data_IF_000409554070
#
_entry.id   IF_000409554070
#
_cell.length_a   1.000
_cell.length_b   1.000
_cell.length_c   1.000
_cell.angle_alpha   90.00
_cell.angle_beta   90.00
_cell.angle_gamma   90.00
#
_symmetry.space_group_name_H-M   'P 1'
#
loop_
_entity.id
_entity.type
_entity.pdbx_description
1 polymer ?
#
# COMPACT_ATOMS: atom_id res chain seq x y z
N UNK A 1 0.06 -28.94 5.32
CA UNK A 1 -0.38 -28.07 4.63
C UNK A 1 -1.62 -27.03 5.06
N UNK A 2 -2.44 -27.60 5.52
CA UNK A 2 -3.52 -26.33 6.21
C UNK A 2 -3.24 -25.83 7.23
N UNK A 3 -2.33 -25.62 7.74
CA UNK A 3 -1.87 -24.38 9.26
C UNK A 3 -0.93 -23.01 7.98
N UNK A 4 -0.79 -23.70 6.73
CA UNK A 4 0.28 -22.16 6.29
C UNK A 4 -0.47 -21.47 5.69
N UNK A 5 -1.81 -22.03 4.77
CA UNK A 5 -2.98 -21.28 4.23
C UNK A 5 -3.53 -20.24 5.36
N UNK A 6 -4.03 -20.97 6.46
CA UNK A 6 -4.72 -20.76 7.81
C UNK A 6 -3.97 -19.18 8.67
N UNK A 7 -2.62 -19.49 8.65
CA UNK A 7 -1.82 -18.43 8.99
C UNK A 7 -1.51 -17.51 8.11
N UNK A 8 -1.80 -17.40 6.54
CA UNK A 8 -1.33 -16.45 5.66
C UNK A 8 -2.60 -15.68 5.54
N UNK A 9 -3.76 -16.02 5.84
CA UNK A 9 -5.21 -15.24 5.74
C UNK A 9 -5.23 -14.43 6.90
N UNK A 10 -4.86 -15.34 8.01
CA UNK A 10 -4.87 -14.52 9.42
C UNK A 10 -3.90 -13.22 9.70
N UNK A 11 -2.69 -13.45 9.19
CA UNK A 11 -1.60 -12.09 8.58
C UNK A 11 -2.18 -11.35 7.95
N UNK A 12 -2.78 -11.29 6.82
CA UNK A 12 -3.10 -10.48 5.73
C UNK A 12 -4.80 -9.76 6.63
N UNK A 13 -5.50 -10.54 7.73
CA UNK A 13 -6.60 -9.89 7.82
C UNK A 13 -6.32 -8.67 9.52
N UNK A 14 -5.39 -9.38 9.76
CA UNK A 14 -4.65 -8.82 11.20
C UNK A 14 -4.17 -7.91 10.53
N UNK A 15 -3.24 -7.40 8.75
CA UNK A 15 -2.78 -6.20 8.95
C UNK A 15 -3.49 -5.35 8.26
N UNK A 16 -4.92 -5.81 7.56
CA UNK A 16 -6.08 -4.47 7.12
C UNK A 16 -6.38 -4.12 8.76
N UNK A 17 -6.38 -4.89 9.45
CA UNK A 17 -7.21 -4.39 10.55
C UNK A 17 -6.26 -3.64 11.29
N UNK A 18 -5.26 -3.32 11.06
CA UNK A 18 -4.29 -2.72 11.92
C UNK A 18 -4.13 -1.12 11.03
N UNK A 19 -4.35 -1.45 9.92
CA UNK A 19 -3.78 -0.23 8.73
C UNK A 19 -5.51 0.31 9.32
N UNK A 20 -6.28 -0.28 9.19
CA UNK A 20 -7.56 0.55 9.36
C UNK A 20 -7.49 1.54 10.26
N UNK A 21 -7.24 0.67 11.84
CA UNK A 21 -7.19 1.85 12.84
C UNK A 21 -6.66 3.02 12.89
N UNK A 22 -5.08 2.74 12.03
CA UNK A 22 -4.03 3.59 11.93
C UNK A 22 -5.20 4.65 11.13
N UNK A 23 -5.60 4.41 10.23
CA UNK A 23 -6.49 5.44 9.34
C UNK A 23 -7.26 6.11 9.81
N UNK A 24 -8.50 5.51 10.81
CA UNK A 24 -9.16 6.13 12.20
C UNK A 24 -8.84 7.21 12.55
N UNK A 25 -7.64 6.65 13.36
CA UNK A 25 -7.04 8.01 14.40
C UNK A 25 -6.42 8.74 13.24
N UNK A 26 -6.07 8.63 12.32
CA UNK A 26 -5.60 9.90 11.32
C UNK A 26 -6.66 11.02 10.94
N UNK A 27 -8.01 10.51 11.34
CA UNK A 27 -9.39 11.13 10.71
C UNK A 27 -9.86 10.85 9.68
N UNK A 28 -9.43 9.84 9.34
CA UNK A 28 -9.77 9.18 7.58
C UNK A 28 -11.35 8.38 7.95
N UNK A 29 -11.93 8.89 6.74
CA UNK A 29 -13.58 7.78 6.94
C UNK A 29 -13.31 6.71 6.27
N UNK A 30 -13.37 5.38 6.94
CA UNK A 30 -13.46 4.04 5.99
C UNK A 30 -14.16 3.04 5.79
N UNK A 31 -14.77 2.35 5.04
CA UNK A 31 -16.03 1.28 4.54
C UNK A 31 -14.66 0.25 4.27
N UNK A 32 -15.68 -1.07 5.45
CA UNK A 32 -15.03 -2.09 5.49
C UNK A 32 -15.35 -3.03 5.04
N UNK A 33 -16.55 -2.89 3.72
CA UNK A 33 -16.72 -3.84 3.32
C UNK A 33 -15.90 -4.41 1.83
N UNK A 34 -15.03 -2.94 1.37
CA UNK A 34 -14.00 -2.98 0.18
C UNK A 34 -12.93 -2.52 0.35
N UNK A 35 -12.25 -2.69 1.20
CA UNK A 35 -11.16 -1.42 2.28
C UNK A 35 -11.26 -0.31 1.44
N UNK A 36 -11.83 0.54 1.26
CA UNK A 36 -11.99 2.09 1.16
C UNK A 36 -11.48 3.00 2.14
N UNK A 37 -11.13 4.26 2.07
CA UNK A 37 -10.82 5.08 2.89
C UNK A 37 -10.89 6.77 2.00
N UNK A 38 -11.23 7.27 2.90
CA UNK A 38 -11.19 9.16 2.73
C UNK A 38 -10.41 9.61 3.12
N UNK A 39 -9.12 9.77 2.32
CA UNK A 39 -8.04 11.14 3.33
C UNK A 39 -8.26 12.66 2.94
N UNK A 40 -8.18 12.64 3.87
CA UNK A 40 -8.45 14.60 3.87
C UNK A 40 -8.31 15.45 2.44
N UNK A 41 -6.84 14.99 2.11
CA UNK A 41 -6.44 15.61 0.97
C UNK A 41 -6.35 15.11 -0.25
N UNK A 42 -6.82 13.68 -0.54
CA UNK A 42 -6.92 13.02 -1.53
C UNK A 42 -8.59 12.84 -2.23
N UNK A 43 -9.69 12.48 -0.85
CA UNK A 43 -11.06 12.07 -0.94
C UNK A 43 -10.66 10.36 -1.01
N UNK A 44 -11.85 9.90 -1.81
CA UNK A 44 -11.98 8.22 -1.12
C UNK A 44 -10.89 7.86 -2.69
N UNK A 45 -10.55 6.78 -1.90
CA UNK A 45 -9.55 5.81 -2.28
C UNK A 45 -9.35 4.07 -2.05
N UNK A 46 -9.01 3.50 -3.06
CA UNK A 46 -8.92 2.14 -2.50
C UNK A 46 -7.42 2.03 -1.48
N UNK A 47 -7.68 1.19 -0.61
CA UNK A 47 -6.40 0.71 0.49
C UNK A 47 -6.43 -0.52 0.06
N UNK A 48 -5.14 -0.46 -0.69
CA UNK A 48 -4.33 -2.38 -0.41
C UNK A 48 -3.72 -2.64 0.71
N UNK A 49 -3.79 -3.37 1.52
CA UNK A 49 -2.69 -4.22 2.47
C UNK A 49 -2.14 -5.19 2.32
N UNK A 50 -0.66 -5.39 2.04
CA UNK A 50 0.00 -6.53 1.87
C UNK A 50 1.07 -6.73 3.23
N UNK A 51 0.81 -7.90 3.80
CA UNK A 51 1.11 -7.82 5.54
C UNK A 51 2.02 -9.31 5.26
N UNK A 52 2.40 -10.00 4.13
CA UNK A 52 3.08 -11.36 4.55
C UNK A 52 4.38 -11.37 4.63
N UNK A 53 5.11 -10.54 4.57
CA UNK A 53 6.88 -10.35 4.66
C UNK A 53 6.62 -8.57 4.62
N UNK A 54 7.85 -8.48 5.22
CA UNK A 54 8.35 -6.81 5.25
C UNK A 54 9.17 -6.40 3.76
N UNK A 55 8.54 -5.16 3.38
CA UNK A 55 9.26 -4.99 1.88
C UNK A 55 11.06 -4.73 2.68
N UNK A 56 11.99 -4.75 1.52
CA UNK A 56 12.94 -4.96 1.19
C UNK A 56 13.46 -4.13 0.28
N UNK A 57 13.96 -2.54 0.31
CA UNK A 57 14.11 -2.01 -0.74
C UNK A 57 15.80 -2.12 -1.65
N UNK A 58 15.45 -3.03 -2.48
CA UNK A 58 17.00 -3.76 -2.98
C UNK A 58 16.62 -5.10 -3.69
N UNK A 59 15.63 -5.67 -3.43
CA UNK A 59 14.74 -6.95 -3.99
C UNK A 59 15.42 -6.51 -5.19
N UNK A 60 15.74 -7.27 -6.35
CA UNK A 60 15.98 -7.04 -8.11
C UNK A 60 14.64 -7.22 -8.50
N UNK A 61 13.22 -6.38 -8.87
CA UNK A 61 11.55 -6.59 -9.62
C UNK A 61 11.44 -5.06 -9.17
N UNK A 62 10.35 -5.10 -10.28
CA UNK A 62 9.68 -4.02 -10.39
C UNK A 62 8.82 -3.63 -8.76
N UNK A 63 8.95 -2.54 -7.69
CA UNK A 63 8.38 -2.68 -6.69
C UNK A 63 7.44 -3.63 -5.88
N UNK A 64 6.24 -3.48 -6.79
CA UNK A 64 5.01 -4.28 -6.81
C UNK A 64 5.38 -5.56 -6.93
N UNK A 65 6.10 -6.18 -7.82
CA UNK A 65 6.33 -7.57 -8.00
C UNK A 65 6.60 -8.19 -7.04
N UNK A 66 8.13 -7.60 -5.64
CA UNK A 66 8.38 -8.00 -4.73
C UNK A 66 7.06 -7.70 -3.93
N UNK A 67 6.05 -7.11 -3.52
CA UNK A 67 5.43 -6.80 -2.47
C UNK A 67 4.06 -7.62 -2.82
N UNK A 68 4.14 -8.81 -3.04
CA UNK A 68 2.77 -10.03 -3.58
C UNK A 68 1.49 -8.54 -3.79
N UNK A 69 1.88 -7.80 -4.87
CA UNK A 69 0.83 -7.58 -6.04
C UNK A 69 0.95 -8.22 -6.68
N UNK A 70 0.17 -8.40 -7.35
CA UNK A 70 0.03 -9.40 -8.83
C UNK A 70 -0.28 -8.46 -9.90
N UNK A 71 0.00 -8.64 -11.09
CA UNK A 71 -0.15 -7.79 -12.11
C UNK A 71 -1.29 -7.60 -12.52
N UNK A 72 -2.76 -8.55 -12.04
CA UNK A 72 -3.87 -8.09 -12.35
C UNK A 72 -4.46 -7.20 -11.49
N UNK A 73 -3.67 -7.27 -10.29
CA UNK A 73 -4.87 -6.51 -9.17
C UNK A 73 -3.72 -4.66 -9.61
N UNK A 74 -2.89 -5.02 -9.97
CA UNK A 74 -2.47 -3.45 -10.08
C UNK A 74 -2.81 -3.00 -11.83
N UNK A 75 -3.23 -3.82 -12.85
CA UNK A 75 -4.33 -3.74 -13.76
C UNK A 75 -5.90 -2.79 -13.68
N UNK A 76 -6.44 -4.08 -12.70
CA UNK A 76 -7.35 -3.61 -12.38
C UNK A 76 -7.62 -2.46 -11.33
N UNK A 77 -6.26 -1.89 -10.60
CA UNK A 77 -6.46 -0.48 -9.90
C UNK A 77 -6.39 0.71 -10.64
N UNK A 78 -5.15 0.23 -11.72
CA UNK A 78 -5.46 1.63 -12.44
C UNK A 78 -5.96 1.71 -13.85
N UNK A 79 -7.07 0.41 -13.57
CA UNK A 79 -8.11 0.52 -14.75
C UNK A 79 -8.76 1.66 -14.05
N UNK A 80 -9.60 1.42 -12.60
CA UNK A 80 -10.29 2.32 -11.87
C UNK A 80 -10.30 3.46 -11.98
N UNK A 81 -8.92 3.85 -11.65
CA UNK A 81 -8.18 5.44 -11.95
C UNK A 81 -8.83 6.24 -13.21
N UNK A 82 -8.23 5.41 -14.66
CA UNK A 82 -8.61 6.18 -15.29
C UNK A 82 -10.25 6.02 -15.52
N UNK A 83 -10.49 4.95 -15.47
CA UNK A 83 -12.40 5.20 -15.35
C UNK A 83 -13.21 5.95 -14.73
N UNK A 84 -12.71 6.09 -13.45
CA UNK A 84 -13.89 6.59 -12.50
C UNK A 84 -13.09 7.56 -11.48
N UNK A 85 -11.43 7.74 -11.89
CA UNK A 85 -10.43 8.69 -11.11
C UNK A 85 -10.12 8.68 -9.77
N UNK A 86 -10.61 7.12 -9.51
CA UNK A 86 -10.21 6.99 -7.88
C UNK A 86 -8.84 6.07 -7.89
N UNK A 87 -7.82 6.67 -6.95
CA UNK A 87 -6.33 6.11 -6.26
C UNK A 87 -6.64 4.73 -5.69
N UNK A 88 -5.57 3.56 -5.86
CA UNK A 88 -5.57 2.96 -4.68
C UNK A 88 -4.10 3.40 -3.88
N UNK A 89 -4.45 3.67 -2.79
CA UNK A 89 -3.40 3.55 -1.41
C UNK A 89 -2.76 1.82 -1.12
N UNK A 90 -1.51 1.75 -1.66
CA UNK A 90 -0.95 0.52 -1.76
C UNK A 90 0.01 0.95 -0.08
N UNK A 91 -0.34 0.01 0.49
CA UNK A 91 0.16 -0.02 2.31
C UNK A 91 1.49 -1.32 2.65
N UNK A 92 2.14 -1.13 2.78
CA UNK A 92 3.12 -2.52 3.02
C UNK A 92 4.10 -2.01 4.06
N UNK A 93 4.26 -3.40 5.02
CA UNK A 93 5.68 -2.90 6.27
C UNK A 93 7.00 -2.82 5.20
N UNK A 94 7.77 -1.95 6.20
CA UNK A 94 9.34 -1.81 5.55
C UNK A 94 9.84 -2.87 6.47
N UNK A 95 11.47 -3.08 6.09
CA UNK A 95 12.05 -3.94 7.24
C UNK A 95 12.07 -3.40 8.47
N UNK A 96 11.44 -2.74 8.73
CA UNK A 96 11.70 -1.98 10.64
C UNK A 96 10.32 -2.58 10.77
N UNK A 97 9.22 -3.18 10.14
CA UNK A 97 7.97 -3.89 10.59
C UNK A 97 7.41 -2.48 10.36
N UNK A 98 7.73 -1.35 10.17
CA UNK A 98 6.54 0.25 10.18
C UNK A 98 6.03 -0.03 8.61
N UNK A 99 4.53 0.63 9.11
CA UNK A 99 3.40 0.88 8.13
C UNK A 99 4.06 1.94 7.15
N UNK A 100 4.39 1.55 5.73
CA UNK A 100 4.25 2.81 5.10
C UNK A 100 3.83 2.81 3.98
N UNK A 101 3.19 3.73 3.11
CA UNK A 101 2.27 4.16 1.77
C UNK A 101 2.82 4.47 0.64
N UNK A 102 2.05 4.08 -0.63
CA UNK A 102 2.39 5.18 -1.58
C UNK A 102 0.99 4.96 -2.30
N UNK A 103 0.56 5.30 -3.46
CA UNK A 103 -0.42 5.27 -4.54
C UNK A 103 0.34 4.73 -5.09
N UNK A 104 -0.59 3.43 -5.82
CA UNK A 104 -0.14 2.68 -7.04
C UNK A 104 0.18 3.46 -8.08
N UNK A 105 -0.79 4.58 -8.63
CA UNK A 105 0.32 5.10 -9.92
C UNK A 105 1.26 5.83 -9.95
N UNK A 106 1.55 5.79 -8.60
CA UNK A 106 3.05 6.71 -8.92
C UNK A 106 4.28 5.52 -8.86
N UNK A 107 3.51 4.22 -8.42
CA UNK A 107 4.90 2.95 -8.40
C UNK A 107 4.69 2.84 -10.00
N UNK A 108 4.67 3.76 -11.02
CA UNK A 108 4.36 3.15 -12.40
C UNK A 108 5.35 3.90 -12.84
N UNK A 109 6.95 4.00 -13.41
CA UNK A 109 8.02 4.71 -13.62
C UNK A 109 8.86 4.17 -13.86
N UNK A 110 9.74 3.96 -14.86
CA UNK A 110 11.54 3.64 -14.69
C UNK A 110 11.96 4.79 -13.71
N UNK A 111 11.03 5.68 -12.87
CA UNK A 111 11.76 6.72 -11.85
C UNK A 111 11.01 7.02 -10.56
N UNK A 112 11.48 6.71 -9.81
CA UNK A 112 11.73 6.50 -8.85
C UNK A 112 12.56 6.61 -7.22
N UNK A 113 11.57 7.07 -6.38
CA UNK A 113 12.69 8.18 -5.36
C UNK A 113 12.43 7.33 -3.75
N UNK A 114 13.35 7.56 -2.70
CA UNK A 114 13.46 7.21 -1.40
C UNK A 114 13.83 8.35 -0.40
N UNK A 115 13.06 8.70 0.53
CA UNK A 115 13.06 9.66 1.13
C UNK A 115 14.29 9.24 1.93
N UNK A 116 15.58 10.11 1.75
CA UNK A 116 17.02 10.55 2.47
C UNK A 116 18.22 10.46 1.89
N UNK A 117 17.41 11.03 0.51
CA UNK A 117 18.55 10.80 -0.82
C UNK A 117 18.00 10.58 -2.22
N UNK A 118 18.30 11.29 -2.93
CA UNK A 118 17.78 11.38 -4.10
C UNK A 118 18.45 10.45 -5.04
N UNK A 119 18.68 9.53 -5.23
CA UNK A 119 19.02 8.66 -6.29
C UNK A 119 18.11 8.16 -6.95
N UNK A 120 18.14 8.00 -8.74
CA UNK A 120 16.60 7.75 -9.53
C UNK A 120 17.34 6.65 -9.57
N UNK A 121 16.37 5.77 -9.33
CA UNK A 121 15.86 3.97 -9.03
C UNK A 121 15.84 3.44 -8.23
N UNK A 122 14.64 3.79 -7.12
CA UNK A 122 14.11 3.15 -6.12
C UNK A 122 12.33 3.60 -5.26
N UNK A 123 11.40 2.80 -5.35
CA UNK A 123 9.77 3.40 -5.26
C UNK A 123 10.58 4.34 -3.56
N UNK A 124 8.96 5.52 -3.65
CA UNK A 124 9.31 5.92 -2.65
C UNK A 124 7.95 5.62 -1.58
N UNK A 125 8.47 4.95 -0.36
CA UNK A 125 7.36 4.84 0.36
C UNK A 125 7.42 5.84 1.90
N UNK A 126 6.62 6.20 2.39
CA UNK A 126 6.25 7.14 3.38
C UNK A 126 6.10 6.53 4.41
N UNK A 127 6.32 6.48 5.41
CA UNK A 127 5.41 6.47 6.78
C UNK A 127 4.21 6.65 6.60
N UNK A 128 3.46 5.70 7.15
CA UNK A 128 1.95 5.63 6.51
C UNK A 128 1.24 7.29 7.70
N UNK A 129 1.88 7.30 8.64
CA UNK A 129 1.19 8.61 9.51
C UNK A 129 1.31 10.10 9.26
N UNK A 130 2.95 9.85 8.11
CA UNK A 130 3.35 11.05 7.69
C UNK A 130 3.27 11.43 6.09
N UNK A 131 2.72 9.83 5.54
CA UNK A 131 1.89 10.20 4.04
C UNK A 131 0.92 10.69 4.21
N UNK A 132 -0.12 10.94 5.43
CA UNK A 132 -1.75 11.29 5.39
C UNK A 132 -1.42 12.99 6.07
N UNK A 133 -1.15 14.09 5.47
CA UNK A 133 -1.02 15.15 6.24
C UNK A 133 -2.28 15.71 6.68
N UNK A 134 -2.27 16.11 8.01
CA UNK A 134 -3.54 16.18 8.65
C UNK A 134 -3.85 18.00 8.48
#
# INVERSE_FOLDING_TARGET
>A
MANERERVERLGKAGELEVIKILRRLGCRTRRSDIAAELPTYGWCFVEVKNKEPFSPGATGPPYWAQGLEIYEYDFYTDILKKKGMRCLFVVRDRHHEWVAQFLDVLHGEKFYIAGGVTPGYVMYYNLIHFIPL
#
